data_IF_883853360010
#
_entry.id   IF_883853360010
#
_cell.length_a   1.000
_cell.length_b   1.000
_cell.length_c   1.000
_cell.angle_alpha   90.00
_cell.angle_beta   90.00
_cell.angle_gamma   90.00
#
_symmetry.space_group_name_H-M   'P 1'
#
loop_
_entity.id
_entity.type
_entity.pdbx_description
1 polymer ?
#
# COMPACT_ATOMS: atom_id res chain seq x y z
N UNK A 1 38.08 3.35 27.10
CA UNK A 1 36.96 3.11 26.13
C UNK A 1 36.79 1.91 25.72
N UNK A 2 35.91 1.22 25.20
CA UNK A 2 35.83 0.07 24.36
C UNK A 2 34.97 0.79 22.97
N UNK A 3 35.23 0.44 21.68
CA UNK A 3 34.64 0.86 20.56
C UNK A 3 33.78 0.25 20.96
N UNK A 4 32.79 1.63 20.08
CA UNK A 4 31.31 1.17 19.81
C UNK A 4 30.75 0.30 18.16
N UNK A 5 30.78 -0.84 18.26
CA UNK A 5 30.80 -1.53 17.17
C UNK A 5 29.41 -0.77 16.13
N UNK A 6 29.44 -0.09 15.29
CA UNK A 6 28.79 0.18 14.22
C UNK A 6 28.52 -0.46 13.13
N UNK A 7 26.99 -1.13 13.21
CA UNK A 7 26.71 -2.28 12.03
C UNK A 7 26.11 -1.83 10.82
N UNK A 8 26.56 -1.57 10.01
CA UNK A 8 25.42 -0.93 9.22
C UNK A 8 25.18 -1.89 7.74
N UNK A 9 23.37 -1.94 7.97
CA UNK A 9 22.81 -3.09 6.92
C UNK A 9 22.42 -1.73 6.00
N UNK A 10 23.02 -2.45 4.73
CA UNK A 10 22.13 -2.62 3.19
C UNK A 10 20.84 -3.08 3.31
N UNK A 11 20.09 -2.03 3.15
CA UNK A 11 18.40 -2.46 3.39
C UNK A 11 18.28 -2.42 1.78
N UNK A 12 17.86 -2.61 0.55
CA UNK A 12 17.62 -1.75 -0.46
C UNK A 12 15.99 -1.50 -0.34
N UNK A 13 16.53 0.21 -0.89
CA UNK A 13 15.47 0.63 -0.06
C UNK A 13 15.38 1.96 1.00
N UNK A 14 16.43 1.73 1.61
CA UNK A 14 16.71 2.27 2.74
C UNK A 14 17.95 3.29 2.57
N UNK A 15 18.26 4.43 3.46
CA UNK A 15 19.38 5.06 3.86
C UNK A 15 19.94 3.68 4.20
N UNK A 16 21.91 3.75 4.48
CA UNK A 16 22.12 3.03 5.38
C UNK A 16 21.94 3.16 6.68
N UNK A 17 21.44 2.15 7.37
CA UNK A 17 21.05 2.14 8.76
C UNK A 17 22.09 1.70 9.99
N UNK A 18 22.25 2.35 10.99
CA UNK A 18 23.85 2.26 11.38
C UNK A 18 23.21 1.97 12.72
N UNK A 19 23.55 0.59 13.01
CA UNK A 19 22.90 -0.03 14.53
C UNK A 19 24.28 -0.05 15.49
N UNK A 20 24.11 0.95 16.70
CA UNK A 20 25.40 0.79 17.78
C UNK A 20 25.33 -0.34 18.84
N UNK A 21 25.82 -1.09 18.53
CA UNK A 21 25.62 -2.30 19.74
C UNK A 21 26.63 -1.92 20.81
N UNK A 22 26.01 -2.27 21.95
CA UNK A 22 27.07 -2.02 23.10
C UNK A 22 27.48 -3.25 23.41
N UNK A 23 28.99 -3.76 23.70
CA UNK A 23 29.53 -4.50 23.97
C UNK A 23 30.37 -5.79 23.17
N UNK A 24 31.27 -5.74 24.43
CA UNK A 24 32.82 -6.53 24.15
C UNK A 24 33.28 -7.39 22.49
N UNK A 25 34.73 -6.84 22.80
CA UNK A 25 35.87 -7.07 22.34
C UNK A 25 36.30 -8.56 21.25
N UNK A 26 34.81 -8.80 20.72
CA UNK A 26 34.76 -10.27 19.22
C UNK A 26 34.02 -9.04 18.12
N UNK A 27 35.52 -9.16 17.15
CA UNK A 27 34.69 -8.82 15.63
C UNK A 27 33.59 -10.29 15.46
N UNK A 28 32.60 -9.38 15.10
CA UNK A 28 31.17 -10.25 14.92
C UNK A 28 30.90 -9.76 12.96
N UNK A 29 30.93 -10.12 12.42
CA UNK A 29 30.06 -10.24 10.99
C UNK A 29 29.06 -10.46 11.14
N UNK A 30 27.99 -9.42 11.36
CA UNK A 30 26.22 -9.94 11.56
C UNK A 30 25.65 -9.26 10.11
N UNK A 31 25.15 -10.38 9.29
CA UNK A 31 24.19 -9.92 8.64
C UNK A 31 22.71 -9.33 8.81
N UNK A 32 22.53 -8.28 8.45
CA UNK A 32 20.90 -7.98 8.85
C UNK A 32 20.05 -7.78 8.04
N UNK A 33 18.99 -8.70 7.75
CA UNK A 33 18.03 -8.81 6.88
C UNK A 33 16.99 -8.09 7.01
N UNK A 34 16.24 -7.05 6.36
CA UNK A 34 15.51 -6.28 6.36
C UNK A 34 13.84 -7.28 6.56
N UNK A 35 13.64 -6.69 8.24
CA UNK A 35 12.39 -8.15 7.95
C UNK A 35 11.14 -7.22 7.55
N UNK A 36 11.49 -5.91 7.23
CA UNK A 36 9.94 -5.55 6.98
C UNK A 36 9.41 -5.82 5.28
N UNK A 37 10.98 -6.21 4.86
CA UNK A 37 11.00 -6.84 3.18
C UNK A 37 11.21 -8.07 2.77
N UNK A 38 11.80 -9.19 3.91
CA UNK A 38 11.58 -10.52 4.06
C UNK A 38 10.31 -11.35 4.19
N UNK A 39 10.10 -10.55 5.21
CA UNK A 39 8.46 -11.53 5.94
C UNK A 39 7.39 -11.96 4.77
N UNK A 40 7.31 -12.94 5.05
CA UNK A 40 6.18 -13.57 4.28
C UNK A 40 4.67 -13.23 5.18
N UNK A 41 3.74 -13.41 4.42
CA UNK A 41 2.34 -13.38 4.78
C UNK A 41 2.07 -14.38 5.60
N UNK A 42 2.61 -15.46 5.66
CA UNK A 42 2.26 -16.61 6.78
C UNK A 42 2.90 -15.80 8.48
N UNK A 43 3.89 -15.53 8.36
CA UNK A 43 4.26 -14.86 9.43
C UNK A 43 4.25 -13.68 10.37
N UNK A 44 3.69 -12.76 9.36
CA UNK A 44 3.35 -11.29 9.34
C UNK A 44 2.53 -11.51 10.46
N UNK A 45 1.53 -11.75 10.64
CA UNK A 45 0.62 -11.99 12.31
C UNK A 45 1.31 -11.68 13.27
N UNK A 46 2.42 -12.91 13.06
CA UNK A 46 3.55 -13.35 14.72
C UNK A 46 4.08 -11.67 14.57
N UNK A 47 4.85 -11.09 13.92
CA UNK A 47 5.57 -10.42 13.80
C UNK A 47 4.67 -9.00 13.84
N UNK A 48 3.52 -8.22 13.57
CA UNK A 48 2.92 -7.25 14.00
C UNK A 48 2.47 -7.64 15.44
N UNK A 49 2.20 -8.45 16.03
CA UNK A 49 2.00 -8.94 17.41
C UNK A 49 3.55 -8.69 18.33
N UNK A 50 4.85 -8.88 17.89
CA UNK A 50 5.61 -8.62 18.47
C UNK A 50 5.98 -7.17 18.05
N UNK A 51 5.80 -6.61 17.07
CA UNK A 51 5.97 -4.76 17.54
C UNK A 51 5.22 -4.43 18.01
N UNK A 52 4.01 -4.53 17.82
CA UNK A 52 2.98 -3.90 19.19
C UNK A 52 3.13 -4.25 20.60
N UNK A 53 4.00 -5.55 21.18
CA UNK A 53 4.18 -5.77 22.50
C UNK A 53 5.76 -4.80 22.61
N UNK A 54 6.81 -4.70 21.49
CA UNK A 54 7.98 -4.02 21.82
C UNK A 54 7.48 -2.60 22.01
N UNK A 55 6.73 -2.16 21.07
CA UNK A 55 6.26 -0.73 20.87
C UNK A 55 5.98 -0.23 22.34
N UNK A 56 5.05 -1.12 23.03
CA UNK A 56 4.67 -0.99 24.26
C UNK A 56 5.57 -1.03 25.38
N UNK A 57 6.72 -1.80 25.41
CA UNK A 57 7.96 -1.66 26.25
C UNK A 57 8.84 -0.94 25.76
N UNK A 58 8.92 -0.40 24.74
CA UNK A 58 9.89 0.79 24.31
C UNK A 58 9.43 2.26 25.02
N UNK A 59 7.98 2.03 24.44
CA UNK A 59 7.38 3.44 24.99
C UNK A 59 7.34 3.45 26.88
N UNK A 60 7.29 2.45 27.94
CA UNK A 60 7.37 2.59 28.80
C UNK A 60 9.19 2.62 29.18
N UNK A 61 10.13 2.91 28.57
CA UNK A 61 11.04 2.79 28.66
C UNK A 61 11.28 4.45 28.76
N UNK A 62 12.41 5.11 29.04
CA UNK A 62 13.19 6.35 28.86
C UNK A 62 13.89 6.34 27.99
N UNK A 63 14.23 5.30 27.04
CA UNK A 63 15.03 5.16 25.60
C UNK A 63 14.48 5.89 24.57
N UNK A 64 15.31 6.74 24.66
CA UNK A 64 14.80 7.95 23.77
C UNK A 64 14.86 8.28 22.64
N UNK A 65 15.68 7.19 21.73
CA UNK A 65 15.82 7.02 20.52
C UNK A 65 14.66 6.95 19.84
N UNK A 66 14.49 7.74 18.72
CA UNK A 66 13.44 7.62 17.75
C UNK A 66 13.77 6.21 17.05
N UNK A 67 12.56 5.54 16.49
CA UNK A 67 12.38 4.51 15.69
C UNK A 67 12.95 5.09 14.10
N UNK A 68 14.21 4.38 13.18
CA UNK A 68 14.14 5.42 12.36
C UNK A 68 12.56 4.96 11.08
N UNK A 69 12.16 5.84 10.40
CA UNK A 69 11.11 5.80 9.77
C UNK A 69 11.01 4.20 8.88
N UNK A 70 10.50 3.90 9.09
CA UNK A 70 10.41 2.49 8.15
C UNK A 70 9.92 2.03 6.83
N UNK A 71 10.55 2.05 5.85
CA UNK A 71 10.59 2.30 4.62
C UNK A 71 9.36 1.85 3.73
N UNK A 72 8.86 0.75 4.38
CA UNK A 72 7.42 -0.72 4.44
C UNK A 72 6.91 -0.96 5.33
N UNK A 73 6.28 -0.16 6.27
CA UNK A 73 5.47 -0.87 7.80
C UNK A 73 5.56 -2.17 7.82
N UNK A 74 5.51 -3.03 8.93
CA UNK A 74 5.06 -4.33 8.90
C UNK A 74 3.78 -4.82 8.75
N UNK A 75 2.74 -3.59 9.18
CA UNK A 75 1.14 -3.80 8.70
C UNK A 75 0.88 -3.51 7.22
N UNK A 76 1.72 -3.09 6.27
CA UNK A 76 1.35 -2.46 5.23
C UNK A 76 1.70 -4.11 4.42
N UNK A 77 0.48 -4.30 3.35
CA UNK A 77 0.26 -5.01 2.50
C UNK A 77 0.51 -4.45 1.05
N UNK A 78 0.56 -3.38 1.15
CA UNK A 78 0.95 -2.67 -0.58
C UNK A 78 1.26 -1.26 0.24
N UNK A 79 2.42 -0.62 -1.24
CA UNK A 79 2.85 0.64 -1.35
C UNK A 79 3.03 0.53 -2.55
N UNK A 80 2.36 2.07 -3.00
CA UNK A 80 2.34 2.54 -4.16
C UNK A 80 2.67 4.13 -4.40
N UNK A 81 4.33 3.99 -4.93
CA UNK A 81 4.81 5.61 -5.40
C UNK A 81 4.34 5.67 -6.45
N UNK A 82 3.51 6.77 -7.11
CA UNK A 82 3.53 7.25 -8.44
C UNK A 82 4.37 8.05 -8.42
N UNK A 83 4.52 8.50 -10.15
CA UNK A 83 5.73 9.10 -10.54
C UNK A 83 5.26 10.58 -10.40
N UNK A 84 4.57 11.29 -9.97
CA UNK A 84 3.96 12.36 -9.99
C UNK A 84 4.26 12.86 -8.37
N UNK A 85 4.62 12.09 -7.31
CA UNK A 85 4.64 12.26 -5.75
C UNK A 85 3.29 11.68 -4.90
N UNK A 86 2.78 11.19 -5.81
CA UNK A 86 1.56 10.43 -5.24
C UNK A 86 2.00 9.35 -4.54
N UNK A 87 1.67 9.04 -3.30
CA UNK A 87 1.51 7.99 -2.59
C UNK A 87 0.35 7.18 -2.14
N UNK A 88 0.28 5.79 -2.10
CA UNK A 88 -0.74 4.98 -1.09
C UNK A 88 0.03 4.15 -0.24
N UNK A 89 -0.60 4.17 0.97
CA UNK A 89 0.02 2.79 1.99
C UNK A 89 -1.39 2.17 2.07
N UNK A 90 -1.53 0.56 1.50
CA UNK A 90 -2.79 -0.14 2.17
C UNK A 90 -2.32 -0.96 3.29
N UNK A 91 -3.03 -0.81 4.41
CA UNK A 91 -2.92 -1.76 5.36
C UNK A 91 -3.47 -3.33 5.81
N UNK A 92 -2.94 -3.99 6.13
CA UNK A 92 -3.84 -5.53 6.18
C UNK A 92 -5.26 -5.07 6.82
N UNK A 93 -5.84 -3.93 7.79
CA UNK A 93 -6.71 -3.90 8.66
C UNK A 93 -7.49 -2.91 7.22
N UNK A 94 -7.40 -2.56 6.01
CA UNK A 94 -8.20 -2.27 5.28
C UNK A 94 -7.56 -0.41 5.71
N UNK A 95 -6.89 -0.05 6.26
CA UNK A 95 -6.40 0.99 6.30
C UNK A 95 -5.76 1.50 4.95
N UNK A 96 -6.33 2.72 4.41
CA UNK A 96 -5.48 3.14 3.29
C UNK A 96 -5.19 4.58 3.48
N UNK A 97 -3.69 4.74 3.27
CA UNK A 97 -3.16 6.42 3.61
C UNK A 97 -2.73 6.72 2.26
N UNK A 98 -3.05 7.60 1.69
CA UNK A 98 -2.52 8.67 1.13
C UNK A 98 -1.76 9.72 0.72
N UNK A 99 -0.48 10.36 0.40
CA UNK A 99 0.40 11.41 0.53
C UNK A 99 0.09 12.03 -0.75
N UNK A 100 -0.31 13.07 -0.42
CA UNK A 100 -0.86 14.40 -1.63
C UNK A 100 -0.17 15.58 -1.25
N UNK A 101 1.50 16.26 -1.88
CA UNK A 101 1.93 17.16 -1.24
C UNK A 101 2.90 16.87 0.50
N UNK A 102 2.99 16.19 0.73
CA UNK A 102 3.19 15.89 1.93
C UNK A 102 2.42 15.51 3.13
N UNK A 103 0.90 16.01 2.49
CA UNK A 103 0.34 15.38 3.49
C UNK A 103 -0.52 14.07 3.66
N UNK A 104 -0.41 13.66 4.49
CA UNK A 104 -1.20 12.45 4.52
C UNK A 104 -2.74 12.39 5.03
N UNK A 105 -3.59 11.54 4.21
CA UNK A 105 -4.83 11.77 3.76
C UNK A 105 -5.20 10.12 4.21
N UNK A 106 -6.02 9.70 5.22
CA UNK A 106 -6.40 8.22 5.35
C UNK A 106 -7.43 8.23 5.35
N UNK A 107 -8.27 7.03 4.80
CA UNK A 107 -9.66 6.28 4.71
C UNK A 107 -9.59 4.83 5.11
N UNK A 108 -10.67 3.94 4.67
CA UNK A 108 -11.00 3.19 4.92
C UNK A 108 -11.57 2.19 3.94
N UNK A 109 -10.51 1.31 3.20
CA UNK A 109 -11.11 0.37 2.26
C UNK A 109 -11.67 -0.88 2.77
N UNK A 110 -12.91 -1.98 2.16
CA UNK A 110 -13.32 -3.10 2.75
C UNK A 110 -11.81 -4.02 2.17
N UNK A 111 -11.96 -5.02 3.48
CA UNK A 111 -10.93 -6.14 3.41
C UNK A 111 -10.83 -6.85 2.03
N UNK A 112 -12.11 -7.21 1.13
CA UNK A 112 -12.30 -7.94 0.19
C UNK A 112 -11.83 -6.98 -1.23
N UNK A 113 -11.46 -5.58 -1.11
CA UNK A 113 -10.86 -4.91 -1.99
C UNK A 113 -9.38 -4.75 -1.66
N UNK A 114 -9.15 -4.68 -0.66
CA UNK A 114 -7.26 -4.98 -0.43
C UNK A 114 -7.34 -5.99 -0.44
N UNK A 115 -7.70 -7.35 -0.73
CA UNK A 115 -7.61 -8.65 -0.90
C UNK A 115 -7.25 -8.67 -2.05
N UNK A 116 -8.25 -8.36 -2.67
CA UNK A 116 -8.58 -8.07 -4.69
C UNK A 116 -7.21 -7.53 -5.24
N UNK A 117 -6.84 -6.17 -4.72
CA UNK A 117 -6.10 -5.04 -4.85
C UNK A 117 -4.44 -6.52 -5.16
N UNK A 118 -3.83 -6.54 -4.58
CA UNK A 118 -2.86 -7.38 -3.23
C UNK A 118 -2.91 -8.61 -4.57
N UNK A 119 -3.79 -9.47 -4.55
CA UNK A 119 -4.16 -10.58 -5.35
C UNK A 119 -3.77 -10.58 -7.13
N UNK A 120 -4.51 -9.42 -7.19
CA UNK A 120 -4.65 -8.95 -8.58
C UNK A 120 -3.20 -8.70 -9.29
N UNK A 121 -2.10 -7.82 -8.34
CA UNK A 121 -1.46 -7.52 -8.56
C UNK A 121 -0.56 -8.56 -8.61
N UNK A 122 -0.01 -9.77 -7.78
CA UNK A 122 0.54 -10.25 -7.64
C UNK A 122 -0.20 -11.67 -8.34
N UNK A 123 -0.94 -11.69 -9.07
CA UNK A 123 -0.90 -12.76 -10.39
C UNK A 123 -1.01 -12.10 -11.04
N UNK A 124 -0.64 -10.91 -11.74
CA UNK A 124 -0.60 -10.36 -13.10
C UNK A 124 0.92 -10.86 -13.58
N UNK A 125 2.02 -11.75 -12.42
CA UNK A 125 3.15 -11.99 -13.03
C UNK A 125 3.89 -10.93 -13.41
N UNK A 126 3.90 -9.34 -13.29
CA UNK A 126 4.40 -8.39 -13.74
C UNK A 126 5.35 -8.13 -12.20
N UNK A 127 5.78 -8.53 -11.08
CA UNK A 127 6.05 -8.17 -9.65
C UNK A 127 6.96 -8.72 -9.49
N UNK A 128 8.22 -8.77 -9.21
CA UNK A 128 9.73 -9.30 -9.23
C UNK A 128 10.05 -10.05 -7.32
N UNK A 129 9.64 -10.87 -7.44
CA UNK A 129 10.35 -10.92 -5.26
C UNK A 129 11.93 -10.58 -5.65
N UNK A 130 11.65 -9.69 -3.66
CA UNK A 130 12.77 -9.27 -3.38
C UNK A 130 13.79 -8.39 -3.66
N UNK A 131 12.67 -7.00 -3.77
CA UNK A 131 13.34 -5.44 -3.86
C UNK A 131 14.30 -5.62 -5.19
N UNK A 132 14.36 -6.60 -5.98
CA UNK A 132 14.85 -6.59 -7.82
C UNK A 132 14.80 -4.85 -8.37
N UNK A 133 14.03 -3.88 -8.14
CA UNK A 133 13.83 -2.93 -8.88
C UNK A 133 13.30 -1.71 -8.06
N UNK A 134 13.32 -1.95 -6.51
CA UNK A 134 13.52 -0.75 -5.98
C UNK A 134 14.13 0.12 -5.77
N UNK A 135 13.72 1.41 -5.64
CA UNK A 135 14.78 2.37 -5.51
C UNK A 135 14.05 3.58 -4.56
N UNK A 136 15.24 4.02 -3.71
CA UNK A 136 14.66 5.30 -2.53
C UNK A 136 14.95 6.19 -3.71
N UNK A 137 14.19 6.86 -3.46
CA UNK A 137 14.54 8.78 -4.77
C UNK A 137 15.34 9.18 -3.63
N UNK A 138 16.52 9.20 -4.37
CA UNK A 138 17.63 10.35 -3.64
C UNK A 138 17.39 11.53 -3.69
N UNK A 139 16.54 11.82 -2.85
CA UNK A 139 17.17 13.44 -1.81
C UNK A 139 17.61 13.50 -0.93
N UNK A 140 18.96 13.46 -0.89
CA UNK A 140 19.79 14.18 -0.34
C UNK A 140 21.63 14.23 -0.94
N UNK A 141 21.72 15.28 -1.15
CA UNK A 141 23.13 15.82 -1.68
C UNK A 141 23.93 14.71 -2.88
N UNK A 142 23.45 15.76 -3.82
CA UNK A 142 24.75 16.20 -4.75
C UNK A 142 25.59 15.10 -5.47
N UNK A 143 24.83 14.52 -6.43
CA UNK A 143 25.63 14.17 -7.96
C UNK A 143 24.95 14.41 -8.65
N UNK A 144 25.44 14.59 -9.87
CA UNK A 144 24.81 15.16 -11.44
C UNK A 144 23.80 13.59 -11.63
N UNK A 145 22.67 13.71 -12.25
CA UNK A 145 22.05 12.46 -12.47
C UNK A 145 21.89 12.03 -14.24
N UNK A 146 22.03 11.09 -14.58
CA UNK A 146 21.55 10.65 -15.92
C UNK A 146 21.38 9.14 -16.05
N UNK A 147 21.10 7.83 -15.16
CA UNK A 147 19.81 7.44 -15.48
C UNK A 147 18.97 7.05 -14.54
N UNK A 148 17.96 7.89 -14.14
CA UNK A 148 17.21 8.09 -13.27
C UNK A 148 15.83 8.93 -13.97
N UNK A 149 15.16 8.41 -14.46
CA UNK A 149 13.86 9.12 -14.30
C UNK A 149 13.13 8.82 -13.49
N UNK A 150 12.07 9.53 -13.44
CA UNK A 150 10.81 9.39 -12.47
C UNK A 150 10.09 8.15 -12.61
N UNK A 151 10.00 7.18 -11.58
CA UNK A 151 9.01 5.98 -12.07
C UNK A 151 7.84 5.67 -10.72
N UNK A 152 6.79 5.42 -11.25
CA UNK A 152 6.42 4.45 -10.35
C UNK A 152 6.86 3.13 -9.80
N UNK A 153 6.79 3.37 -8.36
CA UNK A 153 7.44 1.78 -7.64
C UNK A 153 6.06 1.05 -6.99
N UNK A 154 5.98 0.24 -7.07
CA UNK A 154 4.99 -1.10 -6.17
C UNK A 154 5.39 -1.74 -5.51
N UNK A 155 5.44 -1.95 -4.23
CA UNK A 155 5.65 -3.36 -3.14
C UNK A 155 4.45 -3.51 -2.80
N UNK A 156 4.43 -4.93 -2.60
CA UNK A 156 3.22 -5.75 -2.62
C UNK A 156 3.61 -6.88 -1.84
N UNK A 157 3.06 -7.10 -0.46
CA UNK A 157 3.73 -8.11 0.57
C UNK A 157 2.84 -9.81 -0.02
N UNK A 158 3.72 -10.32 -0.38
CA UNK A 158 3.14 -11.95 -0.63
C UNK A 158 3.81 -13.04 0.09
N UNK A 159 3.43 -14.52 -0.38
CA UNK A 159 3.78 -15.26 0.22
C UNK A 159 5.38 -16.07 0.78
N UNK A 160 6.29 -14.88 -0.11
CA UNK A 160 7.79 -15.64 -0.15
C UNK A 160 8.34 -14.18 0.08
N UNK A 161 7.84 -12.89 0.73
CA UNK A 161 8.07 -12.00 1.16
C UNK A 161 7.43 -10.64 0.35
N UNK A 162 8.31 -9.34 0.48
CA UNK A 162 7.90 -8.29 -0.63
C UNK A 162 8.46 -8.55 -2.03
N UNK A 163 7.07 -8.20 -3.09
CA UNK A 163 6.99 -8.19 -4.25
C UNK A 163 7.37 -6.79 -4.88
N UNK A 164 7.94 -6.60 -6.04
CA UNK A 164 8.30 -4.95 -6.12
C UNK A 164 8.65 -5.29 -7.86
N UNK A 165 7.83 -3.97 -8.65
CA UNK A 165 8.05 -3.45 -9.43
C UNK A 165 8.16 -1.96 -9.88
N UNK A 166 8.74 -1.65 -11.13
CA UNK A 166 8.45 -0.18 -11.62
C UNK A 166 8.03 0.10 -13.09
N UNK A 167 7.84 1.38 -13.68
CA UNK A 167 6.94 1.91 -14.53
C UNK A 167 7.53 3.44 -14.37
N UNK A 168 8.06 3.92 -15.94
CA UNK A 168 8.50 4.91 -16.59
C UNK A 168 7.33 5.96 -16.95
N UNK A 169 6.14 5.03 -17.18
CA UNK A 169 4.77 5.72 -17.38
C UNK A 169 3.75 4.89 -16.58
N UNK A 170 2.45 5.85 -15.83
CA UNK A 170 1.38 5.03 -15.62
C UNK A 170 0.48 5.33 -15.96
N UNK A 171 0.03 5.94 -16.97
CA UNK A 171 -0.85 6.26 -17.35
C UNK A 171 -1.73 5.03 -18.53
N UNK A 172 -1.02 3.65 -18.97
CA UNK A 172 -1.41 3.01 -20.04
C UNK A 172 -0.90 1.76 -19.19
N UNK A 173 -0.93 1.61 -18.09
CA UNK A 173 -0.69 0.50 -17.47
C UNK A 173 -1.46 -0.14 -16.60
N UNK A 174 -2.25 -1.41 -16.78
CA UNK A 174 -2.79 -2.32 -16.61
C UNK A 174 -2.63 -2.45 -15.33
N UNK A 175 -1.77 -3.12 -14.39
CA UNK A 175 -2.00 -2.88 -13.28
C UNK A 175 -1.42 -1.81 -12.74
N UNK A 176 -1.93 -1.02 -12.82
CA UNK A 176 -1.65 0.64 -11.82
C UNK A 176 -2.92 0.84 -11.95
N UNK A 177 -3.45 0.84 -13.17
CA UNK A 177 -5.08 1.15 -13.47
C UNK A 177 -6.20 1.45 -12.11
N UNK A 178 -6.02 0.42 -11.07
CA UNK A 178 -7.20 0.34 -9.98
C UNK A 178 -6.31 1.33 -9.17
N UNK A 179 -4.98 0.89 -8.79
CA UNK A 179 -4.42 1.51 -8.09
C UNK A 179 -3.80 3.32 -7.93
N UNK A 180 -3.96 3.76 -9.09
CA UNK A 180 -4.35 5.17 -9.77
C UNK A 180 -5.77 5.67 -9.72
N UNK A 181 -7.15 4.98 -10.18
CA UNK A 181 -7.86 5.57 -9.72
C UNK A 181 -8.22 5.54 -8.43
N UNK A 182 -7.86 4.30 -7.34
CA UNK A 182 -7.90 4.51 -6.07
C UNK A 182 -7.12 6.09 -5.50
N UNK A 183 -6.26 5.67 -5.65
CA UNK A 183 -5.13 7.10 -5.24
C UNK A 183 -5.89 8.30 -5.63
N UNK A 184 -6.35 8.27 -6.50
CA UNK A 184 -6.99 10.46 -7.54
C UNK A 184 -8.31 10.04 -6.67
N UNK A 185 -8.98 8.94 -6.50
CA UNK A 185 -10.43 8.93 -5.23
C UNK A 185 -9.87 9.54 -4.19
N UNK A 186 -8.96 8.86 -3.68
CA UNK A 186 -8.60 9.34 -2.25
C UNK A 186 -8.22 10.35 -1.67
N UNK A 187 -7.67 10.89 -2.81
CA UNK A 187 -6.92 12.73 -3.30
C UNK A 187 -7.39 13.57 -3.21
N UNK A 188 -8.89 13.24 -4.39
CA UNK A 188 -10.11 14.04 -4.51
C UNK A 188 -11.32 14.25 -3.47
N UNK A 189 -11.33 12.89 -2.71
CA UNK A 189 -12.39 13.16 -1.67
C UNK A 189 -12.05 13.62 -0.27
N UNK A 190 -10.56 14.18 -0.05
CA UNK A 190 -10.27 14.24 1.11
C UNK A 190 -10.10 13.43 2.32
N UNK A 191 -10.16 12.13 1.50
CA UNK A 191 -10.19 11.19 2.50
C UNK A 191 -11.96 10.40 2.97
N UNK A 192 -12.16 10.82 2.41
CA UNK A 192 -13.48 10.42 2.53
C UNK A 192 -14.44 9.22 1.28
N UNK A 193 -13.49 8.36 0.41
CA UNK A 193 -13.71 7.63 -0.06
C UNK A 193 -14.81 6.79 0.41
N UNK A 194 -15.64 6.66 -0.47
CA UNK A 194 -16.92 5.67 -0.14
C UNK A 194 -16.49 4.75 -0.87
N UNK A 195 -16.72 3.46 -0.48
CA UNK A 195 -16.08 2.11 -1.17
C UNK A 195 -17.18 1.82 -1.86
N UNK A 196 -17.16 2.03 -3.42
CA UNK A 196 -17.86 1.33 -4.57
C UNK A 196 -17.97 0.20 -4.22
N UNK A 197 -19.06 -0.58 -3.01
CA UNK A 197 -19.07 -1.95 -3.11
C UNK A 197 -19.97 -2.32 -4.92
N UNK A 198 -19.19 -3.03 -5.48
CA UNK A 198 -19.91 -3.65 -6.63
C UNK A 198 -20.95 -4.55 -6.50
N UNK A 199 -21.99 -3.57 -6.29
CA UNK A 199 -23.55 -4.77 -6.43
C UNK A 199 -23.62 -5.58 -7.25
N UNK A 200 -23.26 -6.47 -6.79
CA UNK A 200 -23.88 -7.98 -7.04
C UNK A 200 -25.07 -8.31 -6.95
N UNK A 201 -25.61 -7.87 -8.06
CA UNK A 201 -27.54 -8.11 -7.92
C UNK A 201 -28.20 -7.46 -8.84
N UNK A 202 -28.33 -8.75 -9.83
CA UNK A 202 -29.74 -9.01 -10.51
C UNK A 202 -29.93 -7.90 -11.76
N UNK A 203 -30.66 -8.36 -12.71
CA UNK A 203 -31.66 -7.33 -13.70
C UNK A 203 -32.79 -7.66 -13.37
N UNK A 204 -33.44 -6.62 -12.94
CA UNK A 204 -34.78 -6.82 -12.54
C UNK A 204 -35.66 -6.25 -13.95
N UNK A 205 -36.29 -7.05 -14.66
CA UNK A 205 -36.87 -7.03 -15.71
C UNK A 205 -38.19 -6.37 -15.23
N UNK A 206 -38.90 -4.90 -16.60
CA UNK A 206 -40.73 -4.90 -16.50
C UNK A 206 -40.82 -3.77 -15.62
N UNK A 207 -41.03 -2.79 -15.77
CA UNK A 207 -42.05 -2.23 -16.01
C UNK A 207 -42.80 -1.72 -17.32
N UNK A 208 -43.91 -2.56 -17.76
CA UNK A 208 -44.61 -2.01 -19.12
C UNK A 208 -45.55 -0.74 -18.70
N UNK A 209 -45.55 0.59 -19.53
CA UNK A 209 -46.08 0.98 -19.27
C UNK A 209 -47.67 0.69 -19.95
N UNK A 210 -48.71 0.80 -18.88
CA UNK A 210 -50.14 0.12 -19.60
C UNK A 210 -50.77 1.29 -20.65
N UNK A 211 -50.73 1.38 -22.03
CA UNK A 211 -51.78 2.12 -22.65
C UNK A 211 -53.20 1.99 -22.53
N UNK A 212 -53.78 3.48 -22.31
CA UNK A 212 -55.38 3.13 -21.77
C UNK A 212 -56.02 3.00 -22.95
N UNK A 213 -56.65 2.31 -22.69
CA UNK A 213 -57.91 1.22 -23.24
C UNK A 213 -58.96 2.15 -23.58
N UNK A 214 -59.38 2.05 -24.72
CA UNK A 214 -60.65 3.04 -25.11
C UNK A 214 -62.10 2.39 -24.23
N UNK A 215 -63.24 3.78 -23.96
CA UNK A 215 -64.13 3.63 -22.94
C UNK A 215 -65.29 3.69 -24.18
N UNK A 216 -66.46 2.39 -24.73
CA UNK A 216 -67.07 3.11 -25.71
C UNK A 216 -68.81 3.31 -24.78
N UNK A 217 -69.11 4.35 -25.50
CA UNK A 217 -70.49 5.41 -25.01
C UNK A 217 -71.25 4.20 -24.60
N UNK A 218 -72.32 4.30 -23.72
CA UNK A 218 -73.65 3.43 -23.65
C UNK A 218 -74.38 4.29 -23.98
N UNK A 219 -75.64 3.97 -25.22
CA UNK A 219 -77.09 4.61 -24.99
C UNK A 219 -78.15 4.62 -24.17
N UNK A 220 -78.83 5.36 -24.26
CA UNK A 220 -79.67 5.55 -22.92
C UNK A 220 -81.42 4.69 -23.46
N UNK A 221 -81.53 3.92 -22.61
CA UNK A 221 -82.76 2.97 -22.64
C UNK A 221 -83.81 3.84 -22.07
N UNK A 222 -84.79 4.89 -22.61
CA UNK A 222 -85.93 5.37 -22.25
C UNK A 222 -87.02 4.50 -21.70
N UNK A 223 -87.99 5.00 -21.12
CA UNK A 223 -89.20 4.95 -20.66
C UNK A 223 -89.81 6.16 -20.65
#
# INVERSE_FOLDING_TARGET
QALAQQYVAPCPGTALESLFVAGRDSDRLIALVCPEYALSTALQPLYVALDDVLAELLASSNATLPRPPAQFPLKAVLQYNRIDGAALTLFADGTAVALTNGQPVSTTLGTSQVISLTTTLLDSGSLRTGLNTFSVSDDTQGATPTPNAARSVVLVRGPDGVYDAQWFNTADVPELAELNTLLDEIILSGGTAVPQEAQDGTPEASSETPEPVVTPSATPTDG
#
